data_IF_286875787252
#
_entry.id   IF_286875787252
#
_cell.length_a   1.000
_cell.length_b   1.000
_cell.length_c   1.000
_cell.angle_alpha   90.00
_cell.angle_beta   90.00
_cell.angle_gamma   90.00
#
_symmetry.space_group_name_H-M   'P 1'
#
loop_
_entity.id
_entity.type
_entity.pdbx_description
1 polymer ?
#
# COMPACT_ATOMS: atom_id res chain seq x y z
N UNK A 1 -17.29 -25.58 -11.02
CA UNK A 1 -17.66 -24.74 -9.91
C UNK A 1 -16.51 -23.71 -9.82
N UNK A 2 -15.04 -23.35 -10.72
CA UNK A 2 -13.85 -23.21 -10.76
C UNK A 2 -14.20 -21.81 -12.13
N UNK A 3 -14.52 -22.38 -13.41
CA UNK A 3 -14.45 -21.58 -14.38
C UNK A 3 -15.32 -19.96 -14.18
N UNK A 4 -16.23 -19.64 -13.02
CA UNK A 4 -16.89 -18.90 -12.82
C UNK A 4 -16.21 -17.13 -12.63
N UNK A 5 -15.12 -17.27 -11.92
CA UNK A 5 -14.40 -16.19 -11.36
C UNK A 5 -13.11 -15.98 -11.98
N UNK A 6 -12.62 -16.38 -13.17
CA UNK A 6 -11.79 -15.92 -14.23
C UNK A 6 -12.63 -14.68 -14.98
N UNK A 7 -13.92 -14.74 -15.29
CA UNK A 7 -14.80 -13.77 -15.78
C UNK A 7 -14.96 -12.39 -15.37
N UNK A 8 -14.70 -11.99 -14.60
CA UNK A 8 -15.05 -11.03 -14.07
C UNK A 8 -13.75 -9.48 -13.70
N UNK A 9 -12.62 -10.26 -13.73
CA UNK A 9 -11.65 -9.07 -13.63
C UNK A 9 -11.16 -8.29 -15.07
N UNK A 10 -11.44 -9.14 -15.96
CA UNK A 10 -11.56 -8.25 -17.54
C UNK A 10 -12.07 -7.15 -17.98
N UNK A 11 -13.09 -6.59 -17.42
CA UNK A 11 -13.63 -4.83 -17.85
C UNK A 11 -14.16 -4.71 -16.92
N UNK A 12 -13.60 -3.94 -15.86
CA UNK A 12 -13.71 -2.60 -15.20
C UNK A 12 -12.28 -1.56 -14.47
N UNK A 13 -11.18 -2.86 -15.04
CA UNK A 13 -10.04 -1.63 -15.30
C UNK A 13 -9.75 -0.38 -16.68
N UNK A 14 -10.32 0.48 -16.31
CA UNK A 14 -10.22 1.38 -17.81
C UNK A 14 -8.48 1.58 -17.79
N UNK A 15 -8.48 1.60 -19.29
CA UNK A 15 -6.78 1.61 -19.71
C UNK A 15 -6.44 3.32 -19.19
N UNK A 16 -5.55 3.72 -18.55
CA UNK A 16 -4.90 4.40 -17.91
C UNK A 16 -4.06 5.06 -19.18
N UNK A 17 -4.70 6.17 -19.54
CA UNK A 17 -4.14 6.97 -20.76
C UNK A 17 -3.05 7.71 -19.64
N UNK A 18 -2.08 7.32 -19.94
CA UNK A 18 -0.92 8.44 -19.29
C UNK A 18 -0.50 9.90 -20.29
N UNK A 19 -0.48 11.19 -19.69
CA UNK A 19 -0.05 11.89 -20.37
C UNK A 19 0.94 11.60 -20.89
N UNK A 20 1.31 11.85 -21.94
CA UNK A 20 2.72 11.84 -22.53
C UNK A 20 3.80 12.60 -21.87
N UNK A 21 4.89 12.11 -21.58
CA UNK A 21 5.60 12.75 -20.69
C UNK A 21 6.76 13.49 -21.88
N UNK A 22 6.67 14.91 -21.91
CA UNK A 22 7.43 15.89 -22.61
C UNK A 22 8.78 16.03 -22.20
N UNK A 23 9.73 15.18 -21.85
CA UNK A 23 10.81 15.79 -21.54
C UNK A 23 11.62 14.16 -22.02
N UNK A 24 10.89 13.78 -22.72
CA UNK A 24 12.51 12.14 -23.16
C UNK A 24 12.67 12.32 -24.36
N UNK A 25 14.10 13.13 -24.86
CA UNK A 25 14.24 12.93 -25.99
C UNK A 25 15.60 12.86 -26.13
N UNK A 26 17.16 12.01 -25.83
CA UNK A 26 18.10 12.04 -25.33
C UNK A 26 18.55 10.66 -26.64
N UNK A 27 19.26 10.96 -27.87
CA UNK A 27 19.49 9.90 -28.58
C UNK A 27 21.03 9.74 -28.07
N UNK A 28 21.25 9.01 -27.67
CA UNK A 28 22.86 7.98 -27.49
C UNK A 28 22.40 7.16 -26.30
N UNK A 29 22.46 5.58 -26.38
CA UNK A 29 23.26 4.41 -25.69
C UNK A 29 22.54 3.40 -25.77
N UNK A 30 23.16 2.48 -26.18
CA UNK A 30 22.28 1.49 -26.78
C UNK A 30 22.44 0.86 -25.36
N UNK A 31 21.31 0.82 -24.87
CA UNK A 31 20.45 -0.33 -23.93
C UNK A 31 21.02 -1.39 -24.06
N UNK A 32 22.30 -2.33 -23.86
CA UNK A 32 22.04 -3.81 -23.25
C UNK A 32 20.83 -4.11 -22.36
N UNK A 33 19.70 -4.86 -23.24
CA UNK A 33 18.67 -5.62 -22.06
C UNK A 33 19.28 -5.96 -21.06
N UNK A 34 18.69 -5.97 -20.11
CA UNK A 34 19.34 -6.65 -18.72
C UNK A 34 18.95 -8.15 -18.58
N UNK A 35 19.66 -8.84 -18.22
CA UNK A 35 19.15 -10.18 -18.32
C UNK A 35 18.08 -10.66 -17.20
N UNK A 36 17.00 -9.79 -17.36
CA UNK A 36 15.65 -10.15 -16.81
C UNK A 36 15.00 -12.34 -16.98
N UNK A 37 15.14 -12.68 -15.67
CA UNK A 37 14.93 -13.95 -16.03
C UNK A 37 13.25 -13.42 -15.31
N UNK A 38 12.48 -13.83 -16.77
CA UNK A 38 11.36 -13.49 -16.89
C UNK A 38 10.67 -15.13 -16.25
N UNK A 39 9.82 -14.54 -14.53
CA UNK A 39 9.56 -15.93 -13.90
C UNK A 39 8.37 -16.25 -14.82
N UNK A 40 7.91 -17.44 -15.09
CA UNK A 40 7.21 -18.63 -15.52
C UNK A 40 5.75 -17.62 -14.73
N UNK A 41 5.34 -16.70 -15.66
CA UNK A 41 3.70 -16.55 -14.86
C UNK A 41 2.40 -17.68 -14.56
N UNK A 42 2.62 -17.95 -13.24
CA UNK A 42 1.61 -18.37 -12.77
C UNK A 42 0.27 -18.12 -13.07
N UNK A 43 -0.99 -18.81 -13.68
CA UNK A 43 -2.39 -18.39 -13.84
C UNK A 43 -2.52 -17.71 -11.96
N UNK A 44 -3.24 -16.53 -12.19
CA UNK A 44 -4.08 -16.14 -10.60
C UNK A 44 -3.46 -16.02 -9.58
N UNK A 45 -1.20 -16.62 -9.66
CA UNK A 45 -0.62 -15.88 -8.76
C UNK A 45 -0.35 -14.35 -8.49
N UNK A 46 -0.30 -13.78 -7.46
CA UNK A 46 -0.10 -12.48 -7.05
C UNK A 46 1.46 -12.09 -7.56
N UNK A 47 1.28 -11.37 -8.52
CA UNK A 47 2.19 -10.46 -9.14
C UNK A 47 3.14 -9.35 -8.40
N UNK A 48 3.88 -9.60 -7.46
CA UNK A 48 5.33 -9.05 -7.25
C UNK A 48 6.22 -7.83 -7.72
N UNK A 49 6.29 -7.04 -7.40
CA UNK A 49 7.64 -5.97 -8.00
C UNK A 49 8.64 -5.91 -6.82
N UNK A 50 9.36 -6.46 -7.17
CA UNK A 50 10.82 -6.08 -6.07
C UNK A 50 11.64 -5.37 -6.67
N UNK A 51 12.21 -4.44 -6.16
CA UNK A 51 13.45 -3.07 -6.26
C UNK A 51 14.17 -2.90 -5.17
N UNK A 52 15.93 -3.39 -5.71
CA UNK A 52 16.72 -3.23 -4.99
C UNK A 52 17.44 -3.04 -5.94
N UNK A 53 18.80 -1.89 -5.58
CA UNK A 53 19.94 -1.88 -6.39
C UNK A 53 21.18 -3.01 -5.86
N UNK A 54 20.92 -3.54 -4.68
CA UNK A 54 22.12 -4.67 -4.35
C UNK A 54 21.54 -5.93 -4.97
N UNK A 55 22.26 -6.08 -6.04
CA UNK A 55 21.88 -7.19 -6.73
C UNK A 55 21.45 -9.12 -6.15
N UNK A 56 22.83 -9.31 -5.13
CA UNK A 56 22.69 -10.20 -4.06
C UNK A 56 21.63 -9.96 -3.45
N UNK A 57 20.77 -8.78 -2.84
CA UNK A 57 19.70 -9.03 -2.13
C UNK A 57 18.17 -8.90 -2.96
N UNK A 58 18.53 -8.14 -4.04
CA UNK A 58 17.30 -8.66 -4.98
C UNK A 58 16.95 -10.05 -5.45
N UNK A 59 18.08 -10.69 -5.81
CA UNK A 59 18.08 -11.98 -6.01
C UNK A 59 17.73 -12.73 -5.26
N UNK A 60 17.99 -12.71 -3.83
CA UNK A 60 17.61 -13.36 -2.48
C UNK A 60 16.03 -13.66 -2.49
N UNK A 61 15.71 -12.36 -2.34
CA UNK A 61 14.28 -11.67 -1.92
C UNK A 61 13.51 -12.14 -2.91
N UNK A 62 13.94 -12.41 -4.25
CA UNK A 62 13.25 -12.95 -5.43
C UNK A 62 12.84 -14.41 -5.16
N UNK A 63 13.70 -15.00 -4.63
CA UNK A 63 14.19 -16.16 -4.57
C UNK A 63 13.26 -16.71 -3.79
N UNK A 64 13.17 -16.26 -2.53
CA UNK A 64 11.97 -16.52 -1.31
C UNK A 64 11.00 -16.50 -2.14
N UNK A 65 10.26 -15.20 -2.59
CA UNK A 65 8.98 -15.12 -2.66
C UNK A 65 8.50 -15.79 -3.84
N UNK A 66 9.43 -16.20 -4.82
CA UNK A 66 9.08 -17.37 -5.85
C UNK A 66 8.80 -18.56 -5.05
N UNK A 67 9.61 -19.65 -4.27
CA UNK A 67 9.40 -20.41 -3.50
C UNK A 67 7.70 -20.46 -3.28
N UNK A 68 7.72 -19.33 -2.16
CA UNK A 68 5.89 -18.93 -1.73
C UNK A 68 5.02 -18.51 -3.16
N UNK A 69 5.41 -19.10 -4.15
CA UNK A 69 4.30 -19.27 -5.43
C UNK A 69 3.84 -18.16 -6.16
N UNK A 70 4.08 -16.77 -5.82
CA UNK A 70 4.39 -15.60 -6.04
C UNK A 70 4.88 -15.49 -7.66
N UNK A 71 4.10 -14.60 -8.51
CA UNK A 71 4.71 -14.31 -9.68
C UNK A 71 5.88 -12.89 -9.57
N UNK A 72 7.14 -12.87 -9.35
CA UNK A 72 8.49 -11.91 -9.10
C UNK A 72 8.96 -11.16 -10.19
N UNK A 73 8.84 -9.93 -10.69
CA UNK A 73 9.55 -9.26 -10.99
C UNK A 73 10.42 -8.69 -10.68
N UNK A 74 11.11 -8.13 -11.09
CA UNK A 74 12.77 -7.08 -11.01
C UNK A 74 13.03 -6.20 -10.86
N UNK A 75 13.22 -5.34 -10.29
CA UNK A 75 14.04 -3.69 -10.99
C UNK A 75 15.57 -3.70 -9.75
N UNK A 76 16.28 -3.02 -10.58
CA UNK A 76 17.59 -2.26 -10.02
C UNK A 76 17.82 -1.01 -10.16
N UNK A 77 16.62 0.05 -10.17
CA UNK A 77 16.49 1.47 -9.80
C UNK A 77 15.32 1.63 -9.85
N UNK A 78 14.91 2.73 -9.08
CA UNK A 78 13.19 3.45 -9.02
C UNK A 78 12.69 3.75 -10.95
N UNK A 79 13.52 3.97 -11.41
CA UNK A 79 13.21 4.55 -13.08
C UNK A 79 12.94 3.26 -13.62
N UNK A 80 13.50 2.05 -13.41
CA UNK A 80 12.59 1.24 -14.07
C UNK A 80 11.35 0.65 -13.14
N UNK A 81 11.42 0.64 -11.85
CA UNK A 81 10.20 0.09 -11.31
C UNK A 81 8.89 1.03 -11.41
N UNK A 82 9.19 2.35 -11.84
CA UNK A 82 8.10 3.06 -12.62
C UNK A 82 7.06 2.72 -13.64
N UNK A 83 8.00 2.02 -14.66
CA UNK A 83 7.79 1.51 -16.02
C UNK A 83 7.36 0.10 -15.67
N UNK A 84 8.16 -0.69 -14.99
CA UNK A 84 7.51 -1.96 -14.70
C UNK A 84 6.36 -2.10 -14.04
N UNK A 85 5.80 -0.90 -13.13
CA UNK A 85 4.76 -1.11 -12.49
C UNK A 85 3.42 -0.54 -13.69
N UNK A 86 3.69 -0.11 -14.69
CA UNK A 86 2.70 0.57 -15.49
C UNK A 86 2.66 -0.41 -16.30
N UNK A 87 3.67 -1.33 -16.49
CA UNK A 87 3.79 -2.77 -17.86
C UNK A 87 3.07 -3.74 -17.47
N UNK A 88 3.39 -4.20 -16.13
CA UNK A 88 3.10 -5.82 -15.18
C UNK A 88 2.30 -5.11 -14.43
N UNK A 89 1.58 -4.05 -14.28
CA UNK A 89 0.74 -4.29 -12.90
C UNK A 89 0.88 -5.06 -11.37
N UNK A 90 1.71 -5.09 -10.92
CA UNK A 90 2.19 -5.92 -9.64
C UNK A 90 0.91 -5.62 -8.66
N UNK A 91 0.60 -6.45 -8.03
CA UNK A 91 -0.17 -6.59 -6.78
C UNK A 91 0.39 -6.10 -5.69
N UNK A 92 1.79 -5.87 -5.55
CA UNK A 92 2.67 -5.39 -4.40
C UNK A 92 3.97 -4.77 -4.95
N UNK A 93 4.13 -3.82 -4.37
CA UNK A 93 5.63 -3.33 -4.67
C UNK A 93 6.37 -3.90 -3.35
N UNK A 94 7.90 -4.33 -3.18
CA UNK A 94 8.85 -4.31 -2.12
C UNK A 94 10.02 -3.74 -2.70
N UNK A 95 10.25 -2.27 -1.69
CA UNK A 95 10.74 -1.01 -2.45
C UNK A 95 12.00 -0.89 -1.81
N UNK A 96 13.26 -1.52 -1.73
CA UNK A 96 14.35 -0.69 -0.98
C UNK A 96 14.63 0.71 -0.89
N UNK A 97 15.01 1.46 0.30
CA UNK A 97 15.02 3.28 0.21
C UNK A 97 16.56 3.67 -0.72
N UNK A 98 17.43 2.77 -0.09
CA UNK A 98 18.74 3.38 -0.15
C UNK A 98 19.16 2.85 -2.02
N UNK A 99 18.39 3.42 -3.08
CA UNK A 99 19.08 3.59 -4.00
C UNK A 99 19.64 4.52 -4.89
N UNK A 100 20.61 4.89 -5.53
CA UNK A 100 21.25 5.79 -6.38
C UNK A 100 20.24 6.25 -7.56
N UNK A 101 19.88 7.63 -7.43
CA UNK A 101 19.60 8.20 -8.72
C UNK A 101 18.21 8.44 -8.29
N UNK A 102 17.11 7.78 -8.13
CA UNK A 102 15.83 7.93 -7.72
C UNK A 102 15.59 6.94 -6.51
N UNK A 103 15.55 7.50 -5.51
CA UNK A 103 15.40 7.08 -4.25
C UNK A 103 14.18 6.07 -4.07
N UNK A 104 13.85 5.10 -3.09
CA UNK A 104 12.73 5.03 -2.62
C UNK A 104 11.46 5.90 -2.41
N UNK A 105 12.22 6.78 -1.74
CA UNK A 105 11.17 7.93 -1.41
C UNK A 105 10.83 8.60 -2.17
N UNK A 106 11.53 8.87 -3.30
CA UNK A 106 10.75 9.72 -4.50
C UNK A 106 10.07 8.79 -5.31
N UNK A 107 10.07 7.34 -5.27
CA UNK A 107 8.98 6.30 -5.76
C UNK A 107 8.18 6.31 -5.32
N UNK A 108 7.88 5.95 -3.67
CA UNK A 108 6.81 6.00 -3.37
C UNK A 108 6.08 7.30 -3.01
N UNK A 109 6.79 8.63 -3.16
CA UNK A 109 6.54 9.77 -3.59
C UNK A 109 5.28 9.81 -4.77
N UNK A 110 5.99 9.19 -5.63
CA UNK A 110 5.55 9.86 -7.34
C UNK A 110 4.06 8.80 -6.93
N UNK A 111 4.43 7.48 -7.00
CA UNK A 111 3.18 6.07 -6.91
C UNK A 111 2.02 6.92 -5.98
N UNK A 112 2.03 7.52 -5.04
CA UNK A 112 0.89 8.06 -4.10
C UNK A 112 0.25 9.04 -4.68
N UNK A 113 0.64 9.68 -5.90
CA UNK A 113 -0.29 10.91 -6.83
C UNK A 113 -0.77 10.06 -7.40
N UNK A 114 -0.38 8.79 -8.10
CA UNK A 114 -1.40 8.24 -9.30
C UNK A 114 -1.98 6.81 -8.87
N UNK A 115 -1.73 6.16 -7.66
CA UNK A 115 -1.51 4.60 -7.15
C UNK A 115 -2.30 4.09 -5.90
N UNK A 116 -3.09 3.32 -5.61
CA UNK A 116 -3.36 3.10 -4.26
C UNK A 116 -2.02 1.77 -4.54
N UNK A 117 -1.49 1.02 -5.11
CA UNK A 117 -0.32 -0.14 -4.94
C UNK A 117 -0.10 0.02 -3.67
N UNK A 118 -0.36 -1.28 -3.05
CA UNK A 118 0.44 -1.46 -1.70
C UNK A 118 1.87 -1.48 -1.63
N UNK A 119 2.92 -0.52 -0.68
CA UNK A 119 3.80 -0.60 -0.78
C UNK A 119 4.99 -1.12 0.69
N UNK A 120 5.49 -2.38 -0.13
CA UNK A 120 6.28 -2.84 1.50
C UNK A 120 7.64 -1.94 1.41
N UNK A 121 8.25 -1.54 2.87
CA UNK A 121 9.31 -0.96 2.07
C UNK A 121 10.57 -1.56 2.84
N UNK A 122 11.82 -1.65 2.19
CA UNK A 122 13.17 -2.17 2.83
C UNK A 122 13.72 -1.72 2.99
N UNK A 123 14.57 -1.61 4.00
CA UNK A 123 15.77 -0.12 4.39
C UNK A 123 16.93 -0.66 5.40
N UNK A 124 17.93 -0.47 5.42
CA UNK A 124 18.89 -0.14 6.07
C UNK A 124 18.84 0.55 7.39
N UNK A 125 17.94 1.80 6.69
CA UNK A 125 17.68 2.94 8.20
C UNK A 125 16.63 2.14 9.31
N UNK A 126 17.20 1.86 10.23
CA UNK A 126 16.27 1.06 11.08
C UNK A 126 15.88 2.01 12.51
N UNK A 127 16.09 3.11 12.37
CA UNK A 127 15.52 4.31 13.20
C UNK A 127 13.86 4.29 12.79
N UNK A 128 13.64 5.01 13.83
CA UNK A 128 11.96 4.96 14.10
C UNK A 128 11.35 6.56 13.59
N UNK A 129 12.26 7.41 13.12
CA UNK A 129 12.07 8.29 12.35
C UNK A 129 12.32 8.08 11.20
N UNK A 130 13.03 7.21 10.48
CA UNK A 130 12.55 6.86 9.24
C UNK A 130 11.60 5.68 8.99
N UNK A 131 11.41 5.30 9.74
CA UNK A 131 10.13 4.04 9.22
C UNK A 131 8.76 4.90 9.29
N UNK A 132 8.69 6.39 10.50
CA UNK A 132 7.13 7.19 10.13
C UNK A 132 7.57 7.96 8.88
N UNK A 133 8.91 8.15 8.97
CA UNK A 133 8.73 9.09 7.33
C UNK A 133 8.34 8.27 6.32
N UNK A 134 8.60 7.01 6.08
CA UNK A 134 8.29 6.12 4.87
C UNK A 134 6.44 5.93 4.88
N UNK A 135 5.94 5.54 6.28
CA UNK A 135 5.18 5.61 6.65
C UNK A 135 4.04 6.48 5.91
N UNK A 136 4.43 7.93 6.73
CA UNK A 136 3.73 9.30 5.92
C UNK A 136 4.01 9.89 4.97
N UNK A 137 5.05 9.23 4.08
CA UNK A 137 5.00 9.09 2.56
C UNK A 137 4.07 8.16 1.71
N UNK A 138 3.33 6.98 2.38
CA UNK A 138 2.64 6.38 2.05
C UNK A 138 2.64 4.94 2.24
N UNK A 139 3.89 4.27 1.94
CA UNK A 139 4.29 3.33 2.70
C UNK A 139 3.22 2.25 3.22
N UNK A 140 3.29 0.74 2.90
CA UNK A 140 1.46 0.07 3.70
C UNK A 140 2.75 0.00 4.92
N UNK A 141 3.59 -0.82 4.78
CA UNK A 141 4.23 -1.57 5.96
C UNK A 141 5.77 -1.05 5.78
N UNK A 142 6.51 -1.68 6.49
CA UNK A 142 8.10 -1.24 6.94
C UNK A 142 8.81 -2.71 7.31
N UNK A 143 9.94 -2.72 6.59
CA UNK A 143 11.19 -3.87 6.91
C UNK A 143 12.29 -3.77 7.58
N UNK A 144 13.02 -3.60 8.45
CA UNK A 144 14.36 -3.17 8.30
C UNK A 144 15.23 -4.20 8.08
N UNK A 145 16.40 -3.85 7.38
CA UNK A 145 17.11 -4.43 7.15
C UNK A 145 18.43 -4.41 7.92
N UNK A 146 19.15 -5.63 8.27
CA UNK A 146 18.93 -6.97 8.19
C UNK A 146 17.75 -8.07 8.46
N UNK A 147 16.78 -8.79 8.01
CA UNK A 147 15.38 -9.09 8.32
C UNK A 147 15.67 -11.13 8.53
N UNK A 148 15.07 -11.15 8.86
CA UNK A 148 14.56 -13.07 8.77
C UNK A 148 13.66 -13.48 7.31
N UNK A 149 13.92 -14.16 6.73
CA UNK A 149 12.81 -14.18 5.91
C UNK A 149 11.62 -14.79 6.19
N UNK A 150 11.70 -15.49 7.10
CA UNK A 150 10.13 -15.30 7.58
C UNK A 150 9.15 -14.26 8.34
N UNK A 151 9.95 -13.22 8.49
CA UNK A 151 9.86 -11.73 9.17
C UNK A 151 9.12 -11.39 7.52
N UNK A 152 10.17 -10.99 6.20
CA UNK A 152 9.74 -10.58 5.19
C UNK A 152 8.30 -11.66 3.80
N UNK A 153 8.36 -12.69 4.54
CA UNK A 153 7.44 -13.06 3.95
C UNK A 153 5.56 -13.29 4.73
N UNK A 154 6.42 -13.16 6.18
CA UNK A 154 4.55 -12.87 6.90
C UNK A 154 4.14 -11.76 7.01
N UNK A 155 5.10 -10.03 6.32
CA UNK A 155 4.78 -8.86 5.86
C UNK A 155 3.77 -8.87 4.70
N UNK A 156 4.91 -9.84 3.73
CA UNK A 156 4.12 -9.40 2.28
C UNK A 156 2.98 -10.52 2.03
N UNK A 157 2.60 -11.38 3.11
CA UNK A 157 1.41 -11.81 3.25
C UNK A 157 0.37 -11.17 3.79
N UNK A 158 0.59 -10.55 4.74
CA UNK A 158 -0.24 -9.52 6.22
C UNK A 158 -0.38 -8.11 4.81
N UNK A 159 0.35 -7.89 4.03
CA UNK A 159 0.28 -6.36 2.99
C UNK A 159 -0.63 -6.93 1.62
N UNK A 160 -0.60 -8.14 1.17
CA UNK A 160 -1.37 -8.75 0.22
C UNK A 160 -2.64 -8.87 0.40
N UNK A 161 -3.19 -9.74 2.18
CA UNK A 161 -4.30 -10.05 2.63
C UNK A 161 -5.35 -8.77 2.98
N UNK A 162 -4.50 -7.93 3.28
CA UNK A 162 -4.88 -6.56 3.86
C UNK A 162 -5.39 -6.09 2.25
N UNK A 163 -4.88 -6.15 1.60
CA UNK A 163 -5.73 -5.84 -0.29
C UNK A 163 -6.87 -6.06 -0.80
N UNK A 164 -6.50 -7.93 -0.41
CA UNK A 164 -7.63 -8.58 -0.91
C UNK A 164 -8.92 -8.70 0.08
N UNK A 165 -8.64 -8.06 1.56
CA UNK A 165 -10.06 -8.72 2.18
C UNK A 165 -11.16 -7.73 1.99
N UNK A 166 -11.12 -7.06 1.29
CA UNK A 166 -12.16 -5.83 0.92
C UNK A 166 -12.99 -6.43 -0.63
N UNK A 167 -11.96 -7.13 -1.20
CA UNK A 167 -12.22 -7.94 -2.41
C UNK A 167 -13.15 -9.03 -2.40
N UNK A 168 -12.85 -9.86 -1.13
CA UNK A 168 -13.32 -11.05 -1.27
C UNK A 168 -14.47 -11.04 0.17
N UNK A 169 -14.62 -10.32 1.06
CA UNK A 169 -15.65 -10.34 2.10
C UNK A 169 -16.98 -10.12 1.70
N UNK A 170 -17.73 -10.80 2.79
CA UNK A 170 -19.21 -10.32 2.31
C UNK A 170 -19.84 -9.48 1.90
N UNK A 171 -20.87 -9.50 0.41
CA UNK A 171 -21.64 -8.16 0.52
C UNK A 171 -21.19 -6.70 1.27
N UNK A 172 -20.36 -6.31 1.72
CA UNK A 172 -20.30 -5.30 2.65
C UNK A 172 -21.61 -4.08 1.85
N UNK A 173 -22.61 -3.99 3.17
CA UNK A 173 -23.49 -2.69 2.71
C UNK A 173 -22.66 -1.61 2.82
N UNK A 174 -22.86 -0.31 1.96
CA UNK A 174 -22.12 0.68 1.60
C UNK A 174 -22.25 1.49 3.12
N UNK A 175 -21.17 1.42 4.09
CA UNK A 175 -21.33 2.10 5.17
C UNK A 175 -21.00 3.31 5.07
N UNK A 176 -22.40 3.85 5.58
CA UNK A 176 -22.53 5.50 5.92
C UNK A 176 -22.62 5.79 7.32
N UNK A 177 -22.17 6.80 7.27
CA UNK A 177 -21.86 7.49 9.19
C UNK A 177 -21.89 9.15 8.85
N UNK A 178 -22.67 9.94 9.58
CA UNK A 178 -22.07 11.34 8.95
C UNK A 178 -22.14 12.00 7.81
N UNK A 179 -22.46 11.76 7.18
CA UNK A 179 -22.92 11.91 5.30
C UNK A 179 -21.48 10.94 4.64
N UNK A 180 -20.37 10.51 5.45
CA UNK A 180 -19.24 9.58 4.97
C UNK A 180 -20.27 8.48 4.26
N UNK A 181 -19.54 8.37 3.13
CA UNK A 181 -20.08 6.75 2.61
C UNK A 181 -19.12 6.29 1.70
N UNK A 182 -18.29 5.01 2.32
CA UNK A 182 -17.33 4.07 2.01
C UNK A 182 -17.52 3.61 0.56
N UNK A 183 -16.63 2.97 -0.25
CA UNK A 183 -16.72 2.00 -1.28
C UNK A 183 -16.23 1.14 -1.47
N UNK A 184 -16.30 -0.05 -0.37
CA UNK A 184 -14.80 -1.08 -0.62
C UNK A 184 -14.55 -1.48 -1.99
N UNK A 185 -15.08 -1.21 -3.09
CA UNK A 185 -14.91 -1.93 -4.56
C UNK A 185 -13.81 -1.16 -4.81
N UNK A 186 -13.97 0.11 -5.03
CA UNK A 186 -12.48 1.20 -5.19
C UNK A 186 -11.25 2.08 -4.15
N UNK A 187 -11.78 1.62 -3.25
CA UNK A 187 -10.99 2.25 -1.89
C UNK A 187 -11.07 3.49 -1.67
N UNK A 188 -12.57 3.70 -2.19
CA UNK A 188 -12.87 4.95 -2.07
C UNK A 188 -13.85 5.52 -0.44
N UNK A 189 -13.88 7.13 -0.21
CA UNK A 189 -14.38 7.58 0.61
C UNK A 189 -15.33 9.05 0.05
N UNK A 190 -17.00 8.94 -0.21
CA UNK A 190 -17.43 10.19 -0.25
C UNK A 190 -17.16 10.98 0.93
N UNK A 191 -16.95 12.18 1.12
CA UNK A 191 -17.48 13.15 1.97
C UNK A 191 -18.42 13.69 2.26
N UNK A 192 -18.92 14.26 3.19
CA UNK A 192 -20.44 15.30 3.27
C UNK A 192 -20.28 16.01 2.03
N UNK A 193 -19.50 16.67 1.79
CA UNK A 193 -19.20 17.33 0.48
C UNK A 193 -19.53 16.93 -0.83
N UNK A 194 -19.67 15.90 -0.78
CA UNK A 194 -19.94 14.94 -2.58
C UNK A 194 -18.19 14.58 -2.50
N UNK A 195 -17.54 15.45 -2.28
CA UNK A 195 -15.69 15.07 -2.78
C UNK A 195 -15.46 13.37 -1.98
N UNK A 196 -15.11 12.91 -3.18
CA UNK A 196 -14.49 11.91 -3.38
C UNK A 196 -13.22 11.62 -2.90
N UNK A 197 -12.93 10.75 -2.12
CA UNK A 197 -11.39 10.48 -1.79
C UNK A 197 -10.78 9.00 -1.86
N UNK A 198 -9.85 8.91 -2.65
CA UNK A 198 -9.50 7.80 -2.72
C UNK A 198 -8.14 7.65 -1.40
N UNK A 199 -8.34 5.93 -1.03
CA UNK A 199 -7.49 5.59 0.21
C UNK A 199 -6.71 4.38 -0.13
N UNK A 200 -5.59 4.00 0.37
CA UNK A 200 -5.02 2.85 -0.07
C UNK A 200 -5.66 2.16 0.81
N UNK A 201 -5.63 0.48 0.08
CA UNK A 201 -5.97 -0.25 1.25
C UNK A 201 -5.91 -0.46 3.06
N UNK A 202 -4.93 -0.15 3.56
CA UNK A 202 -4.76 0.00 5.16
C UNK A 202 -5.39 1.35 5.32
N UNK A 203 -5.58 2.47 4.44
CA UNK A 203 -6.09 3.66 5.10
C UNK A 203 -8.01 3.37 4.60
N UNK A 204 -8.61 2.69 4.20
CA UNK A 204 -9.20 2.64 3.79
C UNK A 204 -10.02 1.57 5.18
N UNK A 205 -9.13 0.55 5.43
CA UNK A 205 -9.71 -0.72 6.92
C UNK A 205 -9.66 0.16 7.76
N UNK A 206 -8.37 1.12 8.46
CA UNK A 206 -8.73 1.54 9.17
C UNK A 206 -9.59 3.07 9.26
N UNK A 207 -9.89 3.66 8.52
CA UNK A 207 -11.52 4.49 8.33
C UNK A 207 -12.72 3.28 8.15
N UNK A 208 -12.69 2.33 7.94
CA UNK A 208 -13.70 1.32 8.13
C UNK A 208 -14.60 0.99 9.05
N UNK A 209 -12.77 0.63 10.08
CA UNK A 209 -12.90 0.06 11.45
C UNK A 209 -13.46 0.93 12.17
N UNK A 210 -12.91 2.53 12.18
CA UNK A 210 -13.36 3.60 12.98
C UNK A 210 -14.68 3.65 12.69
N UNK A 211 -15.33 4.38 11.38
CA UNK A 211 -16.72 3.90 11.04
C UNK A 211 -17.70 3.27 11.25
N UNK A 212 -17.29 2.43 11.61
CA UNK A 212 -18.11 0.89 11.82
C UNK A 212 -18.47 0.92 13.35
N UNK A 213 -17.39 1.47 14.52
CA UNK A 213 -17.08 1.98 15.69
C UNK A 213 -17.60 2.97 16.15
N UNK A 214 -18.04 4.07 15.01
CA UNK A 214 -18.66 5.71 15.46
C UNK A 214 -19.36 6.13 16.43
N UNK A 215 -18.45 6.56 17.22
CA UNK A 215 -18.95 6.94 18.37
C UNK A 215 -18.12 6.86 19.89
N UNK A 216 -17.64 5.72 19.37
CA UNK A 216 -16.87 4.21 20.55
C UNK A 216 -15.46 4.98 20.27
N UNK A 217 -14.75 5.25 21.75
CA UNK A 217 -13.09 4.92 21.28
C UNK A 217 -12.83 3.33 21.77
N UNK A 218 -11.81 3.46 20.28
CA UNK A 218 -11.18 2.38 19.78
C UNK A 218 -9.38 2.31 20.64
N UNK A 219 -9.17 1.46 21.26
CA UNK A 219 -7.46 1.71 21.40
C UNK A 219 -6.62 1.54 20.74
N UNK A 220 -5.15 1.48 20.72
CA UNK A 220 -4.20 1.65 19.39
C UNK A 220 -3.97 -0.12 19.16
N UNK A 221 -4.20 -0.67 20.39
CA UNK A 221 -4.35 -2.01 20.62
C UNK A 221 -5.19 -2.76 19.95
N UNK A 222 -6.81 -2.36 19.98
CA UNK A 222 -7.79 -2.77 18.98
C UNK A 222 -7.64 -2.44 17.95
N UNK A 223 -7.04 -0.84 17.42
CA UNK A 223 -6.80 -0.52 15.72
C UNK A 223 -6.18 -1.35 15.22
N UNK A 224 -4.68 -1.47 16.56
CA UNK A 224 -3.32 -2.58 15.49
C UNK A 224 -3.93 -3.47 15.00
N UNK A 225 -4.37 -4.95 16.48
CA UNK A 225 -5.02 -6.02 15.90
C UNK A 225 -6.10 -6.20 14.67
N UNK A 226 -6.81 -4.94 14.70
CA UNK A 226 -7.90 -5.43 13.64
C UNK A 226 -7.69 -5.20 12.79
N UNK A 227 -7.21 -4.04 12.06
CA UNK A 227 -6.20 -3.31 10.82
C UNK A 227 -4.93 -4.16 9.99
N UNK A 228 -4.50 -4.25 10.98
CA UNK A 228 -3.03 -4.96 10.52
C UNK A 228 -2.96 -6.34 10.81
N UNK A 229 -3.93 -7.14 12.10
CA UNK A 229 -3.71 -8.49 12.30
C UNK A 229 -3.08 -8.62 13.69
N UNK A 230 -3.74 -9.66 14.52
CA UNK A 230 -3.08 -10.10 15.92
C UNK A 230 -1.69 -10.54 16.20
N UNK A 231 -0.99 -10.91 14.89
CA UNK A 231 0.41 -11.67 14.90
C UNK A 231 1.29 -10.20 14.30
N UNK A 232 0.18 -9.13 14.12
CA UNK A 232 1.74 -7.91 13.58
C UNK A 232 2.16 -7.39 15.09
N UNK A 233 3.85 -7.76 15.14
CA UNK A 233 4.33 -7.45 16.33
C UNK A 233 4.86 -5.77 15.12
N UNK A 234 4.06 -4.93 15.04
CA UNK A 234 4.03 -3.42 14.36
C UNK A 234 4.65 -2.42 15.49
N UNK A 235 4.77 -1.41 14.87
CA UNK A 235 5.77 -0.34 15.65
C UNK A 235 4.19 0.47 16.31
N UNK A 236 5.12 0.83 17.79
CA UNK A 236 3.62 1.35 18.22
C UNK A 236 2.99 2.75 18.09
N UNK A 237 3.64 3.30 16.93
CA UNK A 237 3.23 5.08 16.60
C UNK A 237 2.65 4.68 15.32
N UNK A 238 2.50 3.23 14.73
CA UNK A 238 2.19 3.35 13.61
C UNK A 238 0.67 3.20 13.34
N UNK A 239 -0.33 3.38 14.34
CA UNK A 239 -1.61 3.23 14.17
C UNK A 239 -1.96 5.18 13.98
N UNK A 240 -0.76 6.06 14.85
CA UNK A 240 -0.31 7.47 15.23
C UNK A 240 -0.35 7.83 13.54
N UNK A 241 0.49 7.54 12.64
CA UNK A 241 0.86 8.07 11.14
C UNK A 241 -0.47 7.61 10.37
N UNK A 242 -1.21 6.61 10.39
CA UNK A 242 -2.11 6.42 9.72
C UNK A 242 -3.48 7.09 9.51
N UNK A 243 -3.59 7.44 11.51
CA UNK A 243 -4.48 8.49 11.61
C UNK A 243 -3.79 10.27 10.85
N UNK A 244 -3.00 10.29 11.22
CA UNK A 244 -2.69 11.84 10.64
C UNK A 244 -2.80 11.44 8.73
N UNK A 245 -2.48 10.44 7.92
CA UNK A 245 -2.67 10.30 6.97
C UNK A 245 -4.24 10.28 6.28
N UNK A 246 -4.74 9.75 7.21
CA UNK A 246 -6.48 10.14 7.02
C UNK A 246 -6.92 11.25 7.63
N UNK A 247 -5.78 12.21 8.38
CA UNK A 247 -6.90 13.48 8.69
C UNK A 247 -6.47 13.93 7.87
N UNK A 248 -5.33 14.34 7.26
CA UNK A 248 -4.80 15.19 5.58
C UNK A 248 -5.75 14.77 4.44
N UNK A 249 -6.54 14.02 4.34
CA UNK A 249 -7.03 13.29 3.35
C UNK A 249 -8.54 13.91 3.65
N UNK A 250 -9.50 13.79 4.61
CA UNK A 250 -10.59 13.82 5.25
C UNK A 250 -10.95 15.30 5.92
N UNK A 251 -10.14 15.92 6.86
CA UNK A 251 -10.25 16.72 7.73
C UNK A 251 -10.32 18.04 6.89
N UNK A 252 -11.22 19.20 7.70
CA UNK A 252 -10.98 20.61 6.64
C UNK A 252 -9.91 20.86 7.34
N UNK A 253 -9.65 20.32 8.30
CA UNK A 253 -8.25 20.92 9.09
C UNK A 253 -7.74 19.94 10.19
N UNK A 254 -6.36 19.43 9.47
CA UNK A 254 -5.72 18.08 10.05
C UNK A 254 -5.67 18.34 11.50
N UNK A 255 -4.96 19.43 11.80
CA UNK A 255 -4.53 19.79 13.59
C UNK A 255 -6.01 19.88 14.29
N UNK A 256 -7.07 20.13 13.52
CA UNK A 256 -8.14 20.58 14.43
C UNK A 256 -9.36 19.57 14.08
N UNK A 257 -9.39 18.35 14.14
CA UNK A 257 -9.96 17.08 13.83
C UNK A 257 -11.01 17.57 14.49
N UNK A 258 -12.44 17.37 13.25
CA UNK A 258 -13.69 17.08 13.67
C UNK A 258 -14.47 15.66 13.82
N UNK A 259 -14.00 15.16 12.42
CA UNK A 259 -14.57 13.64 12.06
C UNK A 259 -13.53 12.59 13.10
N UNK A 260 -12.19 12.45 13.03
CA UNK A 260 -11.50 11.59 13.58
C UNK A 260 -10.82 11.88 15.16
N UNK A 261 -10.68 12.08 15.86
CA UNK A 261 -10.79 12.46 17.20
C UNK A 261 -9.80 11.61 18.18
N UNK A 262 -8.73 11.96 18.88
CA UNK A 262 -7.76 11.76 19.43
C UNK A 262 -8.56 11.80 21.48
N UNK A 263 -8.57 10.66 21.49
CA UNK A 263 -9.07 10.08 23.56
C UNK A 263 -7.91 9.89 23.94
N UNK A 264 -7.26 11.40 24.74
CA UNK A 264 -6.31 11.59 25.01
C UNK A 264 -5.73 10.06 25.67
N UNK A 265 -4.71 9.29 25.58
CA UNK A 265 -4.30 8.45 26.38
C UNK A 265 -5.11 7.20 26.45
N UNK A 266 -6.29 7.14 25.56
CA UNK A 266 -7.08 5.70 25.10
C UNK A 266 -6.64 5.34 23.81
N UNK A 267 -7.03 6.27 22.94
CA UNK A 267 -6.86 5.90 21.61
C UNK A 267 -7.73 6.60 20.46
N UNK A 268 -8.52 6.40 19.31
CA UNK A 268 -9.07 7.30 18.34
C UNK A 268 -10.56 6.80 18.55
N UNK A 269 -11.28 7.73 18.10
CA UNK A 269 -12.58 7.68 17.84
C UNK A 269 -12.96 8.39 16.28
N UNK A 270 -14.16 8.05 15.86
CA UNK A 270 -15.05 8.67 14.75
C UNK A 270 -16.06 9.29 15.17
N UNK A 271 -16.01 10.59 15.52
CA UNK A 271 -17.18 11.61 15.77
C UNK A 271 -18.56 11.07 15.33
N UNK A 272 -19.66 10.79 16.30
CA UNK A 272 -20.80 11.46 15.39
C UNK A 272 -21.60 12.67 16.15
N UNK A 273 -22.32 13.22 15.13
CA UNK A 273 -23.06 14.43 15.47
C UNK A 273 -21.94 15.93 15.35
N UNK A 274 -21.20 15.66 14.96
CA UNK A 274 -19.53 16.92 14.40
C UNK A 274 -20.36 17.95 12.96
#
# INVERSE_FOLDING_TARGET
>A
MYETIVARWGETRKPFVAPSPLWYNDGSKKHRPSVYQVAEEKPGAMRILIVDDDRPSLKMTAFLLREEGYTVYTADNGQEALRMIDDKQPDLLVLDVMMPGMDGWEVTRHLRRTTNLPILILSAKGETSDRVFGLDLGADDYLAKPFEPSELLARVRAVLRRAEAFTFGEPQSQLSVEGFRLDPVNNTVTLPNNRAVELTPIEFRLLHTLMRNAGRVLTHEQLLSTVWGYDYEGYSNQVAVYIRRLRSKLEPNPDDPRYIVTARGLGYKFETGA
#
